data_IF_967260775992
#
_entry.id   IF_967260775992
#
_cell.length_a   1.000
_cell.length_b   1.000
_cell.length_c   1.000
_cell.angle_alpha   90.00
_cell.angle_beta   90.00
_cell.angle_gamma   90.00
#
_symmetry.space_group_name_H-M   'P 1'
#
loop_
_entity.id
_entity.type
_entity.pdbx_description
1 polymer ?
#
# COMPACT_ATOMS: atom_id res chain seq x y z
N UNK A 1 -2.42 -0.14 -10.16
CA UNK A 1 -1.45 -0.08 -8.73
C UNK A 1 -1.49 -1.18 -8.13
N UNK A 2 -0.68 -1.61 -7.59
CA UNK A 2 -0.44 -3.28 -7.05
C UNK A 2 -0.06 -2.91 -5.46
N UNK A 3 -0.35 -3.78 -4.42
CA UNK A 3 -0.02 -3.25 -3.03
C UNK A 3 0.05 -4.75 -2.35
N UNK A 4 1.26 -4.53 -1.63
CA UNK A 4 1.58 -5.56 -0.44
C UNK A 4 1.12 -5.13 0.85
N UNK A 5 0.28 -5.53 1.31
CA UNK A 5 -0.23 -5.47 2.77
C UNK A 5 -0.62 -6.63 3.38
N UNK A 6 0.78 -6.47 5.01
CA UNK A 6 0.88 -7.78 5.86
C UNK A 6 -1.00 -7.52 6.39
N UNK A 7 -1.55 -8.92 6.39
CA UNK A 7 -2.55 -8.73 6.56
C UNK A 7 -2.82 -9.89 7.97
N UNK A 8 -3.36 -9.84 9.35
CA UNK A 8 -3.17 -10.90 10.42
C UNK A 8 -4.42 -11.39 10.39
N UNK A 9 -5.42 -11.13 9.90
CA UNK A 9 -6.73 -11.61 10.05
C UNK A 9 -6.89 -13.17 9.49
N UNK A 10 -7.61 -14.32 10.24
CA UNK A 10 -7.44 -15.73 9.87
C UNK A 10 -9.06 -16.19 9.65
N UNK A 11 -9.57 -15.34 9.83
CA UNK A 11 -10.90 -15.59 9.62
C UNK A 11 -12.11 -14.55 9.20
N UNK A 12 -13.72 -14.44 9.35
CA UNK A 12 -14.55 -13.71 8.98
C UNK A 12 -15.11 -12.83 10.57
N UNK A 13 -15.11 -11.54 10.19
CA UNK A 13 -15.36 -10.81 11.49
C UNK A 13 -16.99 -10.51 11.20
N UNK A 14 -17.80 -11.04 12.41
CA UNK A 14 -19.28 -10.85 12.26
C UNK A 14 -19.33 -9.36 12.24
N UNK A 15 -20.49 -8.53 11.59
CA UNK A 15 -21.06 -7.19 11.60
C UNK A 15 -22.62 -7.15 12.02
N UNK A 16 -23.07 -6.97 13.60
CA UNK A 16 -24.34 -6.42 13.23
C UNK A 16 -25.03 -5.36 12.65
N UNK A 17 -25.81 -5.59 12.07
CA UNK A 17 -26.88 -4.50 11.26
C UNK A 17 -27.32 -3.71 12.41
N UNK A 18 -27.01 -2.42 12.05
CA UNK A 18 -26.67 -0.83 12.71
C UNK A 18 -27.48 -0.61 11.98
N UNK A 19 -28.18 0.59 12.64
CA UNK A 19 -29.20 1.97 12.36
C UNK A 19 -28.15 2.87 11.46
N UNK A 20 -27.42 3.04 11.55
CA UNK A 20 -26.19 4.08 11.01
C UNK A 20 -25.35 3.35 10.33
N UNK A 21 -25.03 3.75 8.97
CA UNK A 21 -23.98 3.33 8.01
C UNK A 21 -22.71 3.54 8.50
N UNK A 22 -21.99 2.29 8.35
CA UNK A 22 -19.98 2.10 8.64
C UNK A 22 -19.51 2.07 7.35
N UNK A 23 -18.71 1.87 7.50
CA UNK A 23 -17.53 2.15 6.80
C UNK A 23 -16.61 1.01 6.56
N UNK A 24 -16.31 0.31 5.87
CA UNK A 24 -15.64 -0.98 5.37
C UNK A 24 -14.11 -0.29 4.54
N UNK A 25 -13.32 -1.04 5.56
CA UNK A 25 -11.88 -1.48 5.09
C UNK A 25 -11.90 -1.68 3.78
N UNK A 26 -11.32 -1.21 2.86
CA UNK A 26 -10.77 -1.46 1.26
C UNK A 26 -9.42 -1.49 1.03
N UNK A 27 -9.02 -0.27 1.87
CA UNK A 27 -7.75 0.09 1.67
C UNK A 27 -6.32 -1.02 2.25
N UNK A 28 -6.97 -1.88 3.24
CA UNK A 28 -5.75 -2.79 4.05
C UNK A 28 -4.94 -2.34 5.21
N UNK A 29 -5.29 -1.09 5.27
CA UNK A 29 -4.16 -0.55 6.19
C UNK A 29 -4.83 0.41 7.49
N UNK A 30 -6.14 -0.21 7.54
CA UNK A 30 -7.15 0.53 8.97
C UNK A 30 -6.35 -0.41 10.16
N UNK A 31 -6.39 0.22 11.23
CA UNK A 31 -5.83 -0.09 12.45
C UNK A 31 -7.01 -0.58 13.06
N UNK A 32 -8.09 -0.64 12.86
CA UNK A 32 -9.16 -0.80 13.29
C UNK A 32 -9.82 -1.53 12.59
N UNK A 33 -9.71 -2.53 11.89
CA UNK A 33 -10.14 -3.59 10.93
C UNK A 33 -11.51 -4.68 11.47
N UNK A 34 -12.65 -4.43 11.07
CA UNK A 34 -13.01 -4.10 9.68
C UNK A 34 -13.52 -2.92 9.28
N UNK A 35 -13.28 -1.77 10.57
CA UNK A 35 -13.76 -0.39 10.24
C UNK A 35 -12.75 0.15 9.60
N UNK A 36 -13.30 1.31 8.77
CA UNK A 36 -12.27 2.39 8.06
C UNK A 36 -12.12 3.51 9.48
N UNK A 37 -10.41 3.61 9.48
CA UNK A 37 -9.99 4.82 10.45
C UNK A 37 -9.54 5.84 9.91
N UNK A 38 -10.10 6.71 8.19
CA UNK A 38 -9.08 7.07 7.28
C UNK A 38 -7.72 6.61 7.14
N UNK A 39 -6.80 5.62 7.62
CA UNK A 39 -6.08 5.37 6.94
C UNK A 39 -5.51 5.11 5.05
N UNK A 40 -6.79 5.15 4.84
CA UNK A 40 -6.79 4.66 3.18
C UNK A 40 -6.49 6.44 2.58
N UNK A 41 -6.17 7.76 3.10
CA UNK A 41 -5.85 8.53 2.96
C UNK A 41 -4.11 8.22 2.16
N UNK A 42 -3.47 7.42 2.92
CA UNK A 42 -2.00 7.55 1.89
C UNK A 42 -1.99 6.37 0.72
N UNK A 43 -3.33 6.32 0.49
CA UNK A 43 -3.29 5.16 -0.78
C UNK A 43 -3.53 6.78 -2.22
N UNK A 44 -3.73 7.54 -1.68
CA UNK A 44 -4.64 8.58 -2.80
C UNK A 44 -3.55 8.99 -4.11
N UNK A 45 -2.13 9.29 -3.51
CA UNK A 45 -0.96 9.28 -4.53
C UNK A 45 -0.29 8.27 -5.35
N UNK A 46 -0.77 7.09 -4.84
CA UNK A 46 -0.43 5.37 -5.13
C UNK A 46 -0.41 5.75 -7.02
N UNK A 47 0.29 5.28 -7.71
CA UNK A 47 0.46 5.75 -9.07
C UNK A 47 0.64 4.20 -9.99
N UNK A 48 -0.27 3.60 -10.74
CA UNK A 48 -0.89 2.65 -11.60
C UNK A 48 1.06 1.63 -12.11
N UNK A 49 1.89 2.48 -12.13
CA UNK A 49 3.26 2.01 -12.43
C UNK A 49 4.34 1.08 -11.09
N UNK A 50 3.73 1.40 -10.45
CA UNK A 50 4.29 1.57 -8.78
C UNK A 50 3.48 -0.05 -7.72
N UNK A 51 4.88 -0.17 -6.84
CA UNK A 51 4.65 -1.40 -6.33
C UNK A 51 4.63 -0.56 -4.92
N UNK A 52 3.30 -0.59 -4.04
CA UNK A 52 3.48 -0.30 -2.94
C UNK A 52 3.75 -1.55 -1.83
N UNK A 53 4.18 -1.49 -0.72
CA UNK A 53 4.79 -2.50 0.48
C UNK A 53 4.16 -1.36 1.81
N UNK A 54 3.15 -2.17 2.42
CA UNK A 54 3.04 -1.52 3.65
C UNK A 54 3.43 -2.65 5.23
N UNK A 55 4.26 -1.84 5.70
CA UNK A 55 4.79 -2.89 6.97
C UNK A 55 4.00 -3.19 8.00
N UNK A 56 4.40 -3.72 8.83
CA UNK A 56 3.39 -3.68 10.12
C UNK A 56 2.97 -2.66 10.54
N UNK A 57 3.77 -1.70 11.19
CA UNK A 57 3.77 0.02 11.93
C UNK A 57 2.63 0.78 10.81
N UNK A 58 2.63 1.02 9.62
CA UNK A 58 1.74 1.48 8.61
C UNK A 58 2.83 2.06 8.01
N UNK A 59 4.11 1.87 7.40
CA UNK A 59 4.93 2.85 7.14
C UNK A 59 4.94 2.30 5.58
N UNK A 60 5.44 3.63 4.60
CA UNK A 60 4.57 2.84 3.25
C UNK A 60 6.83 3.16 2.52
N UNK A 61 6.94 1.57 2.39
CA UNK A 61 8.05 1.41 1.47
C UNK A 61 7.15 1.22 -0.10
N UNK A 62 8.27 1.96 -0.97
CA UNK A 62 8.41 1.99 -2.50
C UNK A 62 9.18 1.57 -2.99
N UNK A 63 8.56 0.56 -3.23
CA UNK A 63 9.55 -0.63 -4.50
C UNK A 63 9.73 0.02 -5.68
N UNK A 64 11.23 0.88 -5.97
CA UNK A 64 11.21 2.26 -7.19
C UNK A 64 11.26 1.05 -8.55
N UNK A 65 11.27 -0.34 -8.57
CA UNK A 65 11.88 -0.75 -9.56
C UNK A 65 10.50 -2.19 -10.15
N UNK A 66 9.47 -1.85 -11.20
CA UNK A 66 8.57 -3.35 -11.59
C UNK A 66 9.57 -3.80 -12.14
N UNK A 67 10.77 -3.61 -13.05
CA UNK A 67 11.47 -4.76 -14.20
C UNK A 67 12.44 -5.07 -12.66
N UNK A 68 12.37 -6.68 -12.70
CA UNK A 68 13.20 -7.57 -12.16
C UNK A 68 14.35 -7.72 -13.17
N UNK A 69 14.94 -7.27 -14.47
CA UNK A 69 15.86 -7.60 -15.09
C UNK A 69 16.95 -6.57 -14.57
N UNK A 70 17.20 -6.18 -13.47
CA UNK A 70 18.53 -5.60 -13.14
C UNK A 70 18.35 -5.19 -11.54
N UNK A 71 18.79 -6.18 -11.04
CA UNK A 71 18.81 -5.94 -9.45
C UNK A 71 19.26 -5.30 -8.85
N UNK A 72 20.21 -4.65 -9.28
CA UNK A 72 22.06 -4.01 -8.50
C UNK A 72 22.73 -3.22 -9.06
N UNK A 73 22.09 -2.19 -10.28
CA UNK A 73 22.80 -1.19 -10.83
C UNK A 73 22.48 0.21 -10.67
N UNK A 74 21.09 0.69 -10.53
CA UNK A 74 20.74 1.57 -10.83
C UNK A 74 19.96 2.87 -9.57
N UNK A 75 20.13 2.65 -8.41
CA UNK A 75 19.80 2.89 -7.61
C UNK A 75 21.02 2.88 -6.09
N UNK A 76 22.11 3.92 -6.56
CA UNK A 76 22.97 4.04 -5.88
C UNK A 76 22.28 5.68 -4.79
N UNK A 77 21.15 5.54 -4.26
CA UNK A 77 20.99 7.03 -3.99
C UNK A 77 20.24 8.18 -4.48
N UNK A 78 19.79 7.52 -5.58
CA UNK A 78 18.97 9.29 -6.39
C UNK A 78 17.46 8.77 -7.30
N UNK A 79 16.36 8.78 -5.94
CA UNK A 79 14.84 8.73 -6.39
C UNK A 79 14.87 10.12 -6.78
N UNK A 80 15.14 10.78 -7.63
CA UNK A 80 14.77 12.17 -8.71
C UNK A 80 14.47 11.21 -9.71
N UNK A 81 13.70 11.95 -10.74
CA UNK A 81 12.34 11.68 -11.68
C UNK A 81 13.67 11.41 -12.99
N UNK A 82 14.56 11.72 -12.85
CA UNK A 82 15.89 11.88 -13.91
C UNK A 82 16.37 10.62 -14.12
N UNK A 83 16.42 9.27 -13.55
CA UNK A 83 17.20 8.35 -13.25
C UNK A 83 16.73 6.76 -14.46
N UNK A 84 15.76 7.21 -14.84
CA UNK A 84 15.01 6.24 -15.97
C UNK A 84 15.29 6.32 -17.49
N UNK A 85 15.55 7.76 -18.28
CA UNK A 85 15.23 8.27 -19.40
C UNK A 85 16.84 8.73 -20.16
N UNK A 86 17.89 8.04 -19.56
CA UNK A 86 19.36 7.77 -20.30
C UNK A 86 19.46 6.19 -20.48
N UNK A 87 19.05 5.63 -21.91
CA UNK A 87 19.16 5.02 -22.48
C UNK A 87 20.58 4.76 -22.85
#
# INVERSE_FOLDING_TARGET
MARKIIHTGKGPVEIKSQKKSVWICTCGLSKDQPFCDSSHKKTLDEKDDKIYEYDKKGNRIITCCTDDTNKDSCCGGCCDDDCCTKK
#
